data_IF_214970460516
#
_entry.id   IF_214970460516
#
_cell.length_a   1.000
_cell.length_b   1.000
_cell.length_c   1.000
_cell.angle_alpha   90.00
_cell.angle_beta   90.00
_cell.angle_gamma   90.00
#
_symmetry.space_group_name_H-M   'P 1'
#
loop_
_entity.id
_entity.type
_entity.pdbx_description
1 polymer ?
#
# COMPACT_ATOMS: atom_id res chain seq x y z
N UNK A 1 -1.46 21.66 -10.31
CA UNK A 1 -1.11 20.27 -11.01
C UNK A 1 -1.62 19.36 -9.71
N UNK A 2 -2.63 18.43 -9.61
CA UNK A 2 -2.94 17.58 -8.73
C UNK A 2 -1.56 16.42 -8.41
N UNK A 3 -1.48 15.71 -7.05
CA UNK A 3 -0.34 14.88 -6.85
C UNK A 3 -0.49 13.52 -6.43
N UNK A 4 0.51 12.94 -7.23
CA UNK A 4 0.38 11.22 -6.29
C UNK A 4 1.33 11.42 -5.06
N UNK A 5 0.95 10.86 -3.66
CA UNK A 5 1.78 10.83 -2.92
C UNK A 5 2.06 9.29 -2.74
N UNK A 6 3.35 8.99 -3.42
CA UNK A 6 3.74 7.36 -2.73
C UNK A 6 4.10 7.49 -1.92
N UNK A 7 3.56 6.98 -0.56
CA UNK A 7 4.00 6.05 0.24
C UNK A 7 4.54 5.08 0.71
N UNK A 8 6.40 4.68 1.21
CA UNK A 8 6.52 3.84 1.18
C UNK A 8 7.37 3.05 2.60
N UNK A 9 6.29 2.74 3.24
CA UNK A 9 6.81 2.00 4.87
C UNK A 9 7.94 1.38 4.54
N UNK A 10 8.87 1.17 4.85
CA UNK A 10 9.69 0.04 4.84
C UNK A 10 10.63 0.45 6.03
N UNK A 11 11.32 -1.00 6.39
CA UNK A 11 12.13 -1.79 7.27
C UNK A 11 13.22 -2.31 7.42
N UNK A 12 14.02 -2.05 7.62
CA UNK A 12 15.60 -2.80 7.15
C UNK A 12 15.43 -3.34 5.54
N UNK A 13 15.66 -2.17 4.64
CA UNK A 13 15.16 -2.59 3.01
C UNK A 13 16.45 -1.71 2.15
N UNK A 14 17.59 -1.58 2.90
CA UNK A 14 18.13 -0.55 2.09
C UNK A 14 19.13 -1.16 0.63
N UNK A 15 18.58 -2.84 0.62
CA UNK A 15 19.05 -3.81 -0.81
C UNK A 15 17.46 -3.38 -2.23
N UNK A 16 16.97 -2.93 -1.50
CA UNK A 16 15.64 -2.58 -2.19
C UNK A 16 14.80 -1.50 -2.36
N UNK A 17 14.78 -0.30 -1.09
CA UNK A 17 14.18 0.57 -1.24
C UNK A 17 14.86 2.11 -2.31
N UNK A 18 16.22 1.71 -2.90
CA UNK A 18 16.90 2.31 -3.36
C UNK A 18 16.20 2.64 -4.80
N UNK A 19 15.82 1.38 -5.57
CA UNK A 19 15.75 1.40 -6.72
C UNK A 19 14.40 1.03 -6.90
N UNK A 20 13.80 0.84 -5.48
CA UNK A 20 12.19 1.43 -5.73
C UNK A 20 11.42 2.49 -5.74
N UNK A 21 12.45 3.66 -5.05
CA UNK A 21 12.56 5.11 -5.46
C UNK A 21 12.62 5.01 -6.75
N UNK A 22 13.50 4.82 -7.74
CA UNK A 22 14.27 4.65 -8.64
C UNK A 22 12.75 4.09 -9.92
N UNK A 23 11.95 3.27 -9.56
CA UNK A 23 11.23 2.91 -10.51
C UNK A 23 10.18 3.86 -10.62
N UNK A 24 9.74 4.69 -9.33
CA UNK A 24 8.78 5.73 -8.92
C UNK A 24 9.33 6.53 -9.67
N UNK A 25 10.25 7.08 -9.95
CA UNK A 25 11.07 8.13 -10.35
C UNK A 25 10.71 8.23 -11.59
N UNK A 26 10.99 6.92 -12.50
CA UNK A 26 10.78 6.52 -14.00
C UNK A 26 9.10 6.81 -14.42
N UNK A 27 8.16 7.04 -13.28
CA UNK A 27 6.64 7.50 -13.86
C UNK A 27 6.48 8.59 -13.75
N UNK A 28 7.40 9.63 -13.33
CA UNK A 28 6.98 11.14 -13.27
C UNK A 28 6.67 11.96 -14.54
N UNK A 29 7.25 11.20 -15.76
CA UNK A 29 7.03 11.89 -17.29
C UNK A 29 5.61 11.43 -17.28
N UNK A 30 5.16 10.52 -17.16
CA UNK A 30 3.70 9.84 -17.64
C UNK A 30 2.97 10.65 -16.73
N UNK A 31 2.97 10.50 -15.46
CA UNK A 31 1.98 11.07 -14.49
C UNK A 31 1.80 12.34 -14.93
N UNK A 32 2.70 13.33 -15.07
CA UNK A 32 2.42 14.81 -15.19
C UNK A 32 1.96 14.76 -16.64
N UNK A 33 2.12 14.08 -17.77
CA UNK A 33 1.13 14.11 -18.64
C UNK A 33 -0.45 14.04 -18.36
N UNK A 34 -0.95 13.06 -17.19
CA UNK A 34 -2.00 12.80 -16.64
C UNK A 34 -2.50 14.19 -15.87
N UNK A 35 -1.71 14.68 -15.35
CA UNK A 35 -1.70 16.00 -14.52
C UNK A 35 -1.65 15.54 -13.39
N UNK A 36 -0.54 14.92 -12.90
CA UNK A 36 -0.35 14.39 -11.85
C UNK A 36 1.15 14.77 -11.26
N UNK A 37 1.93 15.48 -10.21
CA UNK A 37 3.35 15.73 -9.88
C UNK A 37 3.09 14.49 -8.73
N UNK A 38 4.56 14.23 -8.96
CA UNK A 38 4.75 12.81 -8.42
C UNK A 38 5.24 13.50 -6.78
N UNK A 39 5.40 13.14 -5.72
CA UNK A 39 5.78 13.26 -4.26
C UNK A 39 6.04 11.77 -3.72
N UNK A 40 7.16 11.40 -3.67
CA UNK A 40 7.92 10.39 -2.88
C UNK A 40 7.61 10.33 -1.91
N UNK A 41 7.35 9.38 -0.82
CA UNK A 41 7.22 10.08 0.47
C UNK A 41 7.42 8.25 1.65
N UNK A 42 8.81 7.73 0.92
CA UNK A 42 9.64 6.87 1.63
C UNK A 42 9.56 7.27 3.61
N UNK A 43 8.97 5.53 4.54
CA UNK A 43 8.76 6.14 5.27
C UNK A 43 9.65 4.79 6.61
N UNK A 44 11.08 5.14 6.45
CA UNK A 44 11.86 4.52 7.60
C UNK A 44 11.45 4.55 8.71
N UNK A 45 10.92 3.20 9.27
CA UNK A 45 10.18 3.17 10.65
C UNK A 45 11.28 2.29 11.74
N UNK A 46 12.22 3.21 11.81
CA UNK A 46 13.10 3.17 12.53
C UNK A 46 14.40 1.88 11.90
N UNK A 47 14.89 1.65 11.07
CA UNK A 47 15.94 0.98 9.93
C UNK A 47 17.15 0.61 10.80
N UNK A 48 17.77 -0.29 11.23
CA UNK A 48 18.88 -0.47 11.85
C UNK A 48 20.19 -0.95 10.65
N UNK A 49 19.44 -0.81 9.48
CA UNK A 49 20.75 -0.96 8.45
C UNK A 49 21.01 0.16 7.99
N UNK A 50 21.65 0.05 6.53
CA UNK A 50 21.75 1.25 5.67
C UNK A 50 20.42 2.10 4.97
N UNK A 51 18.98 1.57 5.23
CA UNK A 51 17.72 2.17 4.88
C UNK A 51 17.64 3.82 4.63
N UNK A 52 17.74 4.05 5.80
CA UNK A 52 17.65 5.61 6.29
C UNK A 52 18.41 6.87 5.13
N UNK A 53 19.80 5.55 5.26
CA UNK A 53 20.85 6.73 4.50
C UNK A 53 21.31 6.67 2.86
N UNK A 54 20.26 5.52 2.17
CA UNK A 54 19.84 5.21 0.55
C UNK A 54 18.67 6.23 0.67
N UNK A 55 17.96 6.44 1.53
CA UNK A 55 16.59 7.43 1.01
C UNK A 55 17.15 8.98 0.81
N UNK A 56 18.17 8.97 2.32
CA UNK A 56 18.74 10.37 2.38
C UNK A 56 19.29 11.26 0.95
N UNK A 57 20.24 9.90 0.39
CA UNK A 57 20.98 9.89 -0.42
C UNK A 57 19.96 10.60 -1.90
N UNK A 58 18.97 9.51 -2.13
CA UNK A 58 17.58 9.86 -2.97
C UNK A 58 16.93 11.15 -2.96
N UNK A 59 17.01 11.57 -1.81
CA UNK A 59 16.05 12.83 -1.18
C UNK A 59 17.57 13.69 -1.92
N UNK A 60 18.67 13.54 -1.80
CA UNK A 60 19.34 14.58 -2.08
C UNK A 60 19.55 14.75 -3.56
N UNK A 61 19.36 13.46 -4.30
CA UNK A 61 19.04 13.20 -5.53
C UNK A 61 18.41 13.77 -6.22
N UNK A 62 16.91 14.22 -5.67
CA UNK A 62 15.81 14.55 -6.04
C UNK A 62 14.57 15.43 -4.99
N UNK A 63 15.13 16.37 -4.67
CA UNK A 63 14.56 17.10 -3.09
C UNK A 63 13.24 17.66 -3.50
N UNK A 64 12.63 17.70 -4.55
CA UNK A 64 11.98 18.45 -5.55
C UNK A 64 10.63 16.85 -5.31
N UNK A 65 10.75 15.72 -5.57
CA UNK A 65 10.00 14.49 -5.82
C UNK A 65 10.12 13.77 -4.55
N UNK A 66 11.55 14.01 -3.42
CA UNK A 66 11.43 12.59 -2.43
C UNK A 66 11.93 12.85 -1.61
N UNK A 67 11.17 12.70 -0.42
CA UNK A 67 10.46 13.60 1.25
C UNK A 67 11.14 12.55 1.94
N UNK A 68 11.80 11.97 2.99
CA UNK A 68 12.38 10.99 3.68
C UNK A 68 11.05 11.04 5.16
N UNK A 69 10.23 10.23 5.15
CA UNK A 69 9.76 10.41 6.99
C UNK A 69 10.10 9.24 7.35
N UNK A 70 11.24 9.84 8.69
CA UNK A 70 11.83 8.59 9.46
C UNK A 70 10.94 8.68 11.14
N UNK A 71 10.42 7.48 11.53
CA UNK A 71 10.01 7.00 12.85
C UNK A 71 11.70 7.04 14.27
N UNK A 72 11.41 7.70 15.02
CA UNK A 72 12.06 7.53 16.06
C UNK A 72 12.46 6.30 16.79
N UNK A 73 11.29 5.47 16.98
CA UNK A 73 10.89 4.08 17.21
C UNK A 73 9.94 3.47 16.25
N UNK A 74 9.92 1.90 16.56
CA UNK A 74 9.48 0.86 15.30
C UNK A 74 8.18 1.33 15.63
N UNK A 75 7.27 1.28 14.34
CA UNK A 75 5.79 1.20 14.96
C UNK A 75 5.11 0.17 14.15
N UNK A 76 5.48 -0.36 13.72
CA UNK A 76 5.47 -1.60 12.52
C UNK A 76 4.70 -0.64 11.33
N UNK A 77 4.15 -1.95 10.16
CA UNK A 77 3.33 -1.29 9.15
C UNK A 77 2.00 -0.49 9.61
N UNK A 78 1.59 -1.02 10.67
CA UNK A 78 0.27 -0.54 11.14
C UNK A 78 0.81 1.52 11.56
N UNK A 79 2.21 1.50 12.04
CA UNK A 79 2.46 3.14 12.86
C UNK A 79 2.90 3.35 10.72
N UNK A 80 3.36 2.94 9.88
CA UNK A 80 3.47 3.48 8.75
C UNK A 80 2.47 3.97 7.94
N UNK A 81 1.22 3.00 8.21
CA UNK A 81 0.27 3.57 7.71
C UNK A 81 -0.29 5.02 8.11
N UNK A 82 -0.74 4.74 9.83
CA UNK A 82 -1.23 6.18 10.12
C UNK A 82 -0.51 7.18 9.96
N UNK A 83 0.95 6.97 9.71
CA UNK A 83 1.88 8.37 9.43
C UNK A 83 1.58 8.79 7.93
N UNK A 84 1.30 7.76 6.83
CA UNK A 84 0.88 8.38 6.15
C UNK A 84 -0.58 8.75 5.68
N UNK A 85 -1.68 8.44 6.45
CA UNK A 85 -2.90 8.75 6.59
C UNK A 85 -2.46 10.56 6.58
N UNK A 86 -2.06 10.32 8.36
CA UNK A 86 -1.70 11.73 8.94
C UNK A 86 -0.70 12.85 7.75
N UNK A 87 0.22 12.52 7.32
CA UNK A 87 0.68 12.93 6.40
C UNK A 87 0.02 13.68 5.32
N UNK A 88 -0.83 12.85 5.06
CA UNK A 88 -1.65 13.23 3.34
C UNK A 88 -2.72 13.91 3.60
N UNK A 89 -3.18 13.97 4.55
CA UNK A 89 -4.63 14.73 5.21
C UNK A 89 -4.20 16.33 5.45
N UNK A 90 -2.91 16.24 6.33
CA UNK A 90 -1.97 17.22 6.61
C UNK A 90 -1.57 17.93 4.96
N UNK A 91 -1.01 17.53 4.34
CA UNK A 91 -0.58 18.02 3.05
C UNK A 91 -1.36 17.93 1.83
N UNK A 92 -1.97 17.14 1.85
CA UNK A 92 -3.18 16.47 0.27
C UNK A 92 -3.92 17.82 0.39
N UNK A 93 -4.03 18.14 -1.30
CA UNK A 93 -5.36 19.09 -1.51
C UNK A 93 -6.13 18.53 -2.66
N UNK A 94 -7.27 18.84 -2.73
CA UNK A 94 -8.83 18.26 -3.89
C UNK A 94 -7.78 17.82 -4.85
N UNK A 95 -8.73 16.86 -5.36
CA UNK A 95 -7.62 15.95 -6.62
C UNK A 95 -6.59 14.83 -6.48
N UNK A 96 -5.78 15.17 -4.61
CA UNK A 96 -4.60 14.40 -4.64
C UNK A 96 -4.64 12.85 -4.27
N UNK A 97 -3.76 12.28 -4.96
CA UNK A 97 -4.08 10.20 -4.33
C UNK A 97 -2.87 10.45 -3.50
N UNK A 98 -3.47 9.49 -2.78
CA UNK A 98 -2.40 8.68 -1.57
C UNK A 98 -2.10 7.30 -2.02
N UNK A 99 -1.10 6.86 -2.91
CA UNK A 99 -0.56 5.61 -3.34
C UNK A 99 0.35 5.10 -1.99
N UNK A 100 0.04 3.69 -1.58
CA UNK A 100 0.58 3.23 -0.50
C UNK A 100 0.52 1.83 -1.49
N UNK A 101 2.72 1.38 -0.86
CA UNK A 101 3.13 0.15 -1.70
C UNK A 101 4.19 0.38 -0.60
N UNK A 102 4.37 -1.36 -0.41
CA UNK A 102 5.72 -2.09 0.86
C UNK A 102 6.76 -1.06 0.03
N UNK A 103 8.10 -1.10 0.74
CA UNK A 103 8.99 -1.02 0.16
C UNK A 103 9.92 -1.87 0.26
N UNK A 104 9.55 -3.01 -0.14
CA UNK A 104 10.28 -4.38 -0.57
C UNK A 104 10.67 -4.81 -2.08
N UNK A 105 9.94 -3.56 -2.72
CA UNK A 105 10.07 -3.84 -4.16
C UNK A 105 9.90 -4.59 -4.78
N UNK A 106 8.69 -5.69 -4.15
CA UNK A 106 7.71 -7.01 -4.64
C UNK A 106 6.84 -6.28 -5.61
N UNK A 107 6.43 -5.42 -5.88
CA UNK A 107 5.68 -4.58 -6.91
C UNK A 107 6.58 -3.27 -7.63
N UNK A 108 5.77 -3.65 -8.73
CA UNK A 108 6.40 -2.17 -9.70
C UNK A 108 5.22 -1.24 -9.49
N UNK A 109 6.10 0.26 -9.89
CA UNK A 109 5.05 1.36 -10.01
C UNK A 109 4.52 1.68 -11.44
N UNK A 110 4.69 0.70 -12.35
CA UNK A 110 4.19 0.94 -13.66
C UNK A 110 2.46 0.99 -13.46
N UNK A 111 2.24 0.23 -12.63
CA UNK A 111 0.85 -0.06 -12.29
C UNK A 111 -0.06 1.10 -12.11
N UNK A 112 0.59 2.21 -11.29
CA UNK A 112 -0.46 3.37 -10.97
C UNK A 112 -0.77 3.89 -12.29
N UNK A 113 -0.74 3.65 -13.29
CA UNK A 113 -1.44 3.99 -14.63
C UNK A 113 -2.96 3.93 -14.87
N UNK A 114 -2.17 2.03 -14.74
CA UNK A 114 -3.67 1.73 -14.94
C UNK A 114 -4.76 1.63 -13.75
N UNK A 115 -4.22 1.66 -12.63
CA UNK A 115 -4.93 2.01 -11.31
C UNK A 115 -5.60 3.23 -11.61
N UNK A 116 -4.86 4.58 -11.41
CA UNK A 116 -5.36 5.84 -11.77
C UNK A 116 -6.60 6.34 -12.71
N UNK A 117 -6.39 5.34 -14.16
CA UNK A 117 -7.57 5.06 -15.18
C UNK A 117 -8.75 4.43 -14.71
N UNK A 118 -8.59 3.29 -14.19
CA UNK A 118 -9.70 2.42 -13.45
C UNK A 118 -10.58 3.13 -12.34
N UNK A 119 -9.77 3.95 -11.22
CA UNK A 119 -10.16 4.89 -10.19
C UNK A 119 -10.92 5.93 -11.16
N UNK A 120 -10.87 6.86 -12.14
CA UNK A 120 -11.19 7.53 -13.02
C UNK A 120 -12.71 7.69 -12.95
N UNK A 121 -12.70 6.38 -14.28
CA UNK A 121 -13.17 5.79 -15.08
C UNK A 121 -14.71 5.24 -14.22
N UNK A 122 -14.62 4.47 -12.84
CA UNK A 122 -15.14 4.35 -12.08
C UNK A 122 -15.77 5.52 -10.84
N UNK A 123 -15.24 6.20 -11.20
CA UNK A 123 -15.79 7.51 -9.60
C UNK A 123 -14.79 6.44 -8.51
N UNK A 124 -14.29 5.92 -8.14
CA UNK A 124 -14.20 4.85 -7.33
C UNK A 124 -13.08 5.54 -6.05
N UNK A 125 -13.07 5.71 -4.96
CA UNK A 125 -12.47 5.97 -3.98
C UNK A 125 -10.86 5.43 -3.58
N UNK A 126 -10.90 3.67 -4.22
CA UNK A 126 -10.10 3.03 -3.68
C UNK A 126 -10.06 2.09 -5.15
N UNK A 127 -8.31 1.84 -5.18
CA UNK A 127 -7.92 0.56 -6.32
C UNK A 127 -6.58 0.01 -6.01
N UNK A 128 -7.49 -1.18 -6.18
CA UNK A 128 -5.88 -2.35 -5.54
C UNK A 128 -5.07 -2.93 -6.85
N UNK A 129 -4.15 -3.29 -6.76
CA UNK A 129 -3.16 -4.18 -7.70
C UNK A 129 -3.41 -5.36 -7.07
N UNK A 130 -4.26 -5.97 -8.00
CA UNK A 130 -5.08 -7.75 -7.33
C UNK A 130 -4.15 -8.86 -7.75
N UNK A 131 -3.86 -9.25 -7.05
CA UNK A 131 -3.45 -11.01 -7.78
C UNK A 131 -4.27 -11.92 -8.21
N UNK A 132 -5.74 -11.20 -8.16
CA UNK A 132 -6.96 -12.12 -8.50
C UNK A 132 -7.74 -11.74 -9.79
N UNK A 133 -7.37 -10.35 -10.54
CA UNK A 133 -7.41 -10.23 -11.66
C UNK A 133 -7.38 -11.65 -12.30
N UNK A 134 -8.21 -11.44 -13.71
CA UNK A 134 -8.12 -12.54 -14.83
C UNK A 134 -6.31 -12.10 -15.65
N UNK A 135 -5.65 -11.08 -15.75
CA UNK A 135 -4.52 -10.44 -16.17
C UNK A 135 -3.11 -10.48 -15.19
N UNK A 136 -3.73 -10.97 -14.07
CA UNK A 136 -2.81 -10.84 -12.81
C UNK A 136 -1.42 -12.45 -12.93
N UNK A 137 -0.45 -12.00 -12.47
CA UNK A 137 0.56 -13.05 -12.59
C UNK A 137 1.14 -13.49 -11.64
N UNK A 138 1.66 -14.23 -10.55
CA UNK A 138 1.95 -14.23 -9.52
C UNK A 138 3.08 -15.19 -9.60
N UNK A 139 4.88 -14.79 -9.70
CA UNK A 139 5.88 -15.27 -10.23
C UNK A 139 6.63 -15.94 -8.79
N UNK A 140 7.11 -16.62 -8.90
CA UNK A 140 8.43 -16.92 -7.66
C UNK A 140 7.56 -17.59 -6.18
N UNK A 141 6.39 -18.22 -6.44
CA UNK A 141 5.81 -18.68 -4.98
C UNK A 141 5.18 -20.20 -5.22
N UNK A 142 5.76 -20.55 -4.28
CA UNK A 142 5.54 -22.12 -4.79
C UNK A 142 4.07 -22.62 -4.31
N UNK A 143 3.25 -23.64 -5.11
CA UNK A 143 1.91 -23.91 -5.36
C UNK A 143 1.29 -24.36 -3.80
N UNK A 144 2.05 -24.70 -2.87
CA UNK A 144 1.17 -24.58 -2.08
C UNK A 144 0.51 -23.30 -0.97
N UNK A 145 1.60 -21.95 -1.33
CA UNK A 145 1.60 -20.95 -0.60
C UNK A 145 0.06 -20.33 -1.83
N UNK A 146 0.33 -20.43 -3.21
CA UNK A 146 -1.13 -19.92 -3.88
C UNK A 146 -2.08 -20.96 -3.34
N UNK A 147 -2.65 -21.84 -3.52
CA UNK A 147 -3.40 -22.42 -2.50
C UNK A 147 -3.85 -21.97 -1.44
N UNK A 148 -2.82 -21.70 -0.06
CA UNK A 148 -3.27 -21.02 0.92
C UNK A 148 -3.87 -19.56 0.73
N UNK A 149 -3.28 -18.97 0.04
CA UNK A 149 -3.62 -17.59 -0.73
C UNK A 149 -5.16 -17.84 -1.32
N UNK A 150 -6.05 -18.93 -2.01
CA UNK A 150 -7.21 -18.50 -2.80
C UNK A 150 -8.10 -19.16 -0.61
N UNK A 151 -7.70 -19.97 -0.72
CA UNK A 151 -8.47 -19.87 0.63
C UNK A 151 -8.61 -19.19 1.74
N UNK A 152 -7.84 -18.30 1.29
CA UNK A 152 -7.30 -16.85 2.98
C UNK A 152 -8.66 -15.90 1.80
N UNK A 153 -8.51 -15.73 0.62
CA UNK A 153 -9.05 -14.68 0.27
C UNK A 153 -10.79 -15.30 -0.61
N UNK A 154 -10.80 -16.55 -0.31
CA UNK A 154 -12.05 -16.88 0.22
C UNK A 154 -13.21 -16.57 1.57
N UNK A 155 -12.28 -16.97 2.09
CA UNK A 155 -12.61 -17.20 3.53
C UNK A 155 -12.86 -14.91 3.95
N UNK A 156 -12.12 -14.51 3.51
CA UNK A 156 -11.90 -12.78 3.89
C UNK A 156 -13.22 -12.14 2.50
N UNK A 157 -13.45 -12.69 1.59
CA UNK A 157 -15.02 -12.51 0.70
C UNK A 157 -16.14 -12.70 1.46
N UNK A 158 -16.25 -14.57 2.12
CA UNK A 158 -16.94 -14.75 3.02
C UNK A 158 -17.70 -13.50 4.20
N UNK A 159 -16.49 -13.25 5.09
CA UNK A 159 -16.59 -12.94 5.85
C UNK A 159 -16.86 -11.07 5.87
N UNK A 160 -15.92 -10.44 4.86
CA UNK A 160 -15.82 -9.20 5.02
C UNK A 160 -16.91 -8.42 3.97
N UNK A 161 -17.16 -9.12 3.18
CA UNK A 161 -18.55 -8.94 1.95
C UNK A 161 -17.85 -7.85 1.58
N UNK A 162 -16.89 -7.00 0.64
CA UNK A 162 -16.55 -5.85 0.53
C UNK A 162 -16.63 -5.80 -1.08
N UNK A 163 -18.23 -5.20 -1.70
CA UNK A 163 -18.01 -4.81 -2.97
C UNK A 163 -16.71 -4.86 -3.88
N UNK A 164 -16.81 -5.30 -5.13
CA UNK A 164 -15.77 -5.20 -6.01
C UNK A 164 -14.54 -5.90 -5.49
N UNK A 165 -14.01 -5.83 -4.15
CA UNK A 165 -12.82 -6.62 -3.75
C UNK A 165 -12.24 -7.92 -3.50
N UNK A 166 -11.49 -8.44 -4.23
CA UNK A 166 -10.72 -9.59 -4.10
C UNK A 166 -9.90 -9.75 -3.51
N UNK A 167 -8.85 -8.97 -3.53
CA UNK A 167 -7.60 -8.83 -2.93
C UNK A 167 -7.73 -8.01 -1.96
N UNK A 168 -7.52 -8.89 -0.51
CA UNK A 168 -8.53 -8.04 1.12
C UNK A 168 -6.37 -7.97 1.66
N UNK A 169 -5.15 -8.26 1.15
CA UNK A 169 -4.14 -8.21 1.86
C UNK A 169 -2.85 -7.53 1.16
N UNK A 170 -3.27 -7.43 -0.53
CA UNK A 170 -2.25 -6.56 -1.42
C UNK A 170 -2.03 -5.38 -0.81
N UNK A 171 -0.57 -4.92 -0.50
CA UNK A 171 -0.10 -3.91 -0.13
C UNK A 171 -0.11 -2.11 -1.26
N UNK A 172 -0.35 -3.02 -2.05
CA UNK A 172 0.08 -1.68 -3.55
C UNK A 172 -1.88 -1.38 -3.48
N UNK A 173 -2.08 0.34 -3.42
CA UNK A 173 -3.56 0.77 -3.31
C UNK A 173 -3.34 2.20 -3.56
N UNK A 174 -4.55 2.41 -4.00
CA UNK A 174 -4.13 4.31 -4.35
C UNK A 174 -5.77 4.78 -3.51
N UNK A 175 -5.86 5.90 -3.06
CA UNK A 175 -6.92 6.07 -2.00
C UNK A 175 -7.18 7.78 -3.33
N UNK A 176 -8.70 8.39 -2.66
CA UNK A 176 -9.09 9.82 -3.41
C UNK A 176 -8.56 9.85 -1.36
N UNK A 177 -8.55 11.52 -1.60
CA UNK A 177 -8.38 12.53 -0.29
C UNK A 177 -9.48 12.49 0.35
N UNK A 178 -11.14 12.59 -0.37
CA UNK A 178 -12.51 12.53 0.15
C UNK A 178 -12.23 11.42 0.93
N UNK A 179 -11.83 9.89 0.56
CA UNK A 179 -12.09 8.19 0.99
C UNK A 179 -10.99 8.80 2.83
N UNK A 180 -9.99 9.22 2.35
CA UNK A 180 -9.22 9.02 3.74
C UNK A 180 -9.73 10.10 4.47
N UNK A 181 -10.60 11.43 3.86
CA UNK A 181 -10.81 12.09 5.24
C UNK A 181 -12.11 11.38 5.74
N UNK A 182 -13.05 10.88 5.13
CA UNK A 182 -14.19 9.88 6.00
C UNK A 182 -13.65 8.72 6.62
N UNK A 183 -12.63 8.61 6.66
CA UNK A 183 -11.86 7.09 7.38
C UNK A 183 -11.60 8.23 8.94
N UNK A 184 -11.33 8.73 8.94
CA UNK A 184 -10.54 9.65 9.73
C UNK A 184 -11.60 10.21 10.46
N UNK A 185 -12.45 10.77 9.97
CA UNK A 185 -13.74 11.69 10.70
C UNK A 185 -14.91 10.11 11.44
N UNK A 186 -14.33 8.94 11.10
CA UNK A 186 -15.28 7.97 11.31
C UNK A 186 -14.64 7.22 12.60
N UNK A 187 -13.14 6.82 12.42
CA UNK A 187 -12.32 5.93 13.40
C UNK A 187 -11.53 6.68 13.86
N UNK A 188 -11.19 8.49 13.68
CA UNK A 188 -10.44 8.97 14.83
C UNK A 188 -8.85 9.08 13.95
N UNK A 189 -8.31 9.86 14.46
CA UNK A 189 -6.69 10.01 13.65
C UNK A 189 -5.41 9.30 13.58
N UNK A 190 -5.79 8.04 14.53
CA UNK A 190 -4.88 6.83 14.31
C UNK A 190 -5.83 5.86 14.17
N UNK A 191 -6.43 5.36 12.94
CA UNK A 191 -7.75 4.40 12.34
C UNK A 191 -7.13 2.74 12.25
N UNK A 192 -5.84 3.02 12.36
CA UNK A 192 -5.68 1.21 12.21
C UNK A 192 -4.86 1.40 13.50
N UNK A 193 -5.33 0.03 13.79
CA UNK A 193 -4.80 -0.22 15.58
C UNK A 193 -4.28 -1.86 15.03
N UNK A 194 -4.45 -2.56 13.97
CA UNK A 194 -4.20 -3.87 14.24
C UNK A 194 -2.39 -3.38 13.87
N UNK A 195 -1.78 -4.51 14.35
CA UNK A 195 -0.13 -4.66 14.46
C UNK A 195 0.76 -5.49 13.55
N UNK A 196 0.03 -6.41 13.15
CA UNK A 196 0.31 -7.26 12.20
C UNK A 196 -0.30 -6.97 10.66
N UNK A 197 0.24 -7.66 9.54
CA UNK A 197 -0.13 -7.28 7.84
C UNK A 197 -1.57 -7.86 8.12
N UNK A 198 -1.99 -7.69 8.71
CA UNK A 198 -3.34 -7.89 8.72
C UNK A 198 -4.12 -6.35 8.89
N UNK A 199 -3.32 -5.17 8.82
CA UNK A 199 -3.50 -3.43 9.20
C UNK A 199 -3.97 -2.93 7.47
N UNK A 200 -3.46 -3.71 6.98
CA UNK A 200 -3.64 -3.42 5.49
C UNK A 200 -5.31 -3.71 4.92
N UNK A 201 -5.89 -4.94 5.87
CA UNK A 201 -7.28 -5.61 5.72
C UNK A 201 -8.06 -4.18 6.50
N UNK A 202 -7.34 -4.42 7.89
CA UNK A 202 -8.61 -3.36 8.59
C UNK A 202 -8.51 -2.16 7.66
N UNK A 203 -7.45 -1.40 7.30
CA UNK A 203 -7.32 -0.04 6.37
C UNK A 203 -8.48 -0.40 5.05
N UNK A 204 -8.34 -1.25 4.62
CA UNK A 204 -9.80 -1.50 3.56
C UNK A 204 -10.89 -1.73 4.30
N UNK A 205 -11.14 -2.71 4.88
CA UNK A 205 -12.52 -2.50 5.19
C UNK A 205 -13.05 -1.46 6.34
N UNK A 206 -12.00 -0.50 7.20
CA UNK A 206 -12.71 0.84 7.46
C UNK A 206 -12.94 1.64 6.24
N UNK A 207 -12.07 1.89 5.09
CA UNK A 207 -12.53 2.57 4.24
C UNK A 207 -14.08 1.97 3.72
N UNK A 208 -14.33 0.94 3.18
CA UNK A 208 -15.79 0.35 3.18
C UNK A 208 -16.65 1.16 4.13
N UNK A 209 -16.30 0.68 5.63
CA UNK A 209 -17.35 1.29 6.50
C UNK A 209 -17.67 2.61 6.41
N UNK A 210 -16.61 3.63 6.12
CA UNK A 210 -16.50 4.85 5.82
C UNK A 210 -17.05 5.61 4.23
N UNK A 211 -17.85 4.12 4.23
CA UNK A 211 -18.93 4.72 2.65
C UNK A 211 -18.03 4.54 1.39
N UNK A 212 -16.60 4.12 1.52
CA UNK A 212 -15.79 3.92 0.33
C UNK A 212 -16.13 2.89 -1.33
N UNK A 213 -15.68 3.28 -1.99
CA UNK A 213 -16.03 2.38 -3.18
C UNK A 213 -14.62 2.03 -3.94
N UNK A 214 -14.78 0.32 -4.37
CA UNK A 214 -13.36 -0.10 -4.62
C UNK A 214 -13.47 -0.85 -6.18
N UNK A 215 -12.37 -0.23 -6.40
CA UNK A 215 -12.13 -1.55 -8.08
C UNK A 215 -10.86 -1.83 -7.91
N UNK A 216 -10.03 -3.23 -8.69
CA UNK A 216 -8.97 -3.73 -9.10
C UNK A 216 -8.36 -4.05 -10.26
N UNK A 217 -7.23 -4.14 -10.27
CA UNK A 217 -6.18 -4.05 -11.92
C UNK A 217 -5.36 -5.07 -11.39
N UNK A 218 -5.46 -5.99 -12.36
CA UNK A 218 -4.22 -6.60 -12.52
C UNK A 218 -2.76 -5.86 -12.40
N UNK A 219 -1.97 -7.01 -12.09
CA UNK A 219 -0.53 -7.19 -11.87
C UNK A 219 0.32 -8.31 -11.97
N UNK A 220 1.60 -7.99 -12.15
CA UNK A 220 2.66 -9.13 -11.87
C UNK A 220 3.28 -9.25 -10.79
N UNK A 221 3.27 -10.09 -9.94
CA UNK A 221 3.84 -10.06 -8.73
C UNK A 221 4.82 -10.94 -8.50
N UNK A 222 6.10 -10.26 -8.49
CA UNK A 222 7.70 -11.01 -8.50
C UNK A 222 8.24 -11.33 -7.03
N UNK A 223 7.90 -11.81 -6.58
CA UNK A 223 8.94 -12.31 -5.65
C UNK A 223 10.30 -12.85 -5.72
N UNK A 224 10.81 -13.48 -7.11
CA UNK A 224 12.14 -13.80 -7.28
C UNK A 224 12.89 -12.25 -7.48
N UNK A 225 12.29 -10.84 -7.46
CA UNK A 225 13.02 -9.52 -7.56
C UNK A 225 13.37 -9.24 -6.14
N UNK A 226 12.61 -9.81 -5.16
CA UNK A 226 13.33 -9.64 -3.99
C UNK A 226 14.63 -10.10 -3.63
N UNK A 227 15.16 -9.31 -3.18
CA UNK A 227 16.83 -9.36 -2.48
C UNK A 227 16.35 -9.61 -0.85
N UNK A 228 17.28 -10.44 -0.50
CA UNK A 228 16.91 -10.87 1.12
C UNK A 228 15.78 -11.71 1.34
N UNK A 229 15.87 -12.31 3.05
CA UNK A 229 14.96 -13.38 3.40
C UNK A 229 13.60 -12.58 3.73
N UNK A 230 12.67 -13.47 3.53
CA UNK A 230 11.43 -13.19 3.55
C UNK A 230 10.66 -12.70 5.78
N UNK A 231 10.99 -11.80 6.29
CA UNK A 231 10.66 -11.25 7.61
C UNK A 231 9.37 -12.23 8.22
N UNK A 232 8.62 -12.34 7.15
CA UNK A 232 7.24 -12.97 7.47
C UNK A 232 6.78 -14.33 7.76
N UNK A 233 6.47 -14.70 9.40
CA UNK A 233 5.65 -15.80 9.69
C UNK A 233 4.39 -16.59 9.48
N UNK A 234 4.41 -17.13 8.03
CA UNK A 234 3.60 -17.36 6.99
C UNK A 234 2.46 -17.97 8.30
N UNK A 235 2.49 -19.04 8.59
CA UNK A 235 0.91 -19.58 9.60
C UNK A 235 0.84 -19.01 10.45
N UNK A 236 1.78 -18.01 11.38
CA UNK A 236 1.21 -16.95 12.28
C UNK A 236 0.52 -15.45 11.62
N UNK A 237 0.85 -15.46 10.65
CA UNK A 237 0.30 -14.14 10.12
C UNK A 237 -1.10 -14.45 9.44
N UNK A 238 -1.09 -15.57 8.72
CA UNK A 238 -2.37 -15.80 8.21
C UNK A 238 -3.50 -16.32 9.19
N UNK A 239 -3.33 -17.04 10.41
CA UNK A 239 -3.91 -17.18 11.71
C UNK A 239 -4.29 -16.00 12.23
N UNK A 240 -3.69 -15.01 12.19
CA UNK A 240 -3.84 -13.47 13.10
C UNK A 240 -4.49 -13.01 12.09
N UNK A 241 -4.70 -12.83 11.00
CA UNK A 241 -5.50 -12.43 9.93
C UNK A 241 -6.93 -12.79 9.58
N UNK A 242 -6.76 -14.25 9.77
CA UNK A 242 -8.58 -14.69 9.88
C UNK A 242 -9.07 -14.74 11.24
N UNK A 243 -8.15 -14.52 12.28
CA UNK A 243 -9.19 -13.88 13.21
C UNK A 243 -9.34 -12.60 13.20
N UNK A 244 -8.34 -11.53 12.71
CA UNK A 244 -8.77 -10.09 12.61
C UNK A 244 -9.77 -9.96 11.25
N UNK A 245 -9.79 -11.02 10.66
CA UNK A 245 -11.28 -10.31 9.67
C UNK A 245 -12.61 -10.84 10.71
N UNK A 246 -12.63 -11.62 11.48
CA UNK A 246 -13.47 -11.91 12.12
C UNK A 246 -14.27 -10.49 13.52
N UNK A 247 -13.06 -10.23 13.64
CA UNK A 247 -13.33 -9.14 14.23
C UNK A 247 -13.92 -7.80 13.77
N UNK A 248 -12.69 -7.20 12.74
CA UNK A 248 -13.49 -6.57 11.85
C UNK A 248 -15.00 -6.54 11.14
N UNK A 249 -15.28 -7.36 11.38
CA UNK A 249 -16.81 -7.75 10.88
C UNK A 249 -18.29 -7.42 12.10
N UNK A 250 -17.18 -7.33 13.28
CA UNK A 250 -18.56 -6.45 13.90
C UNK A 250 -17.69 -5.31 14.42
N UNK A 251 -17.12 -4.66 13.87
CA UNK A 251 -16.81 -3.24 14.60
C UNK A 251 -17.84 -2.06 13.57
#
# INVERSE_FOLDING_TARGET
MKRLFAFLPCYNEEQNIGRLIDEWLEQSKQLKQRGYELAIRPIDDCSKDGTKAVILQKQQEHPESVELIAHEVNKNLCGGLNTSIEYFLKNGKEGDIMGLMDGDATHSPKYVHSMLQKMSDGNLDCVIASRYCSDSKVVGVAAHREFMSDMAKLYYSMVLRVPGVKDYTCGYRIYTLPSVQRLVDRFGHDPIKEKSFACMMELLYKIYLAGGTFGEVGFELRYDFKLGASKMHVLKTMWKSLVTALKLRFI
#
